data_IF_802451825159
#
_entry.id   IF_802451825159
#
_cell.length_a   1.000
_cell.length_b   1.000
_cell.length_c   1.000
_cell.angle_alpha   90.00
_cell.angle_beta   90.00
_cell.angle_gamma   90.00
#
_symmetry.space_group_name_H-M   'P 1'
#
loop_
_entity.id
_entity.type
_entity.pdbx_description
1 polymer ?
#
# COMPACT_ATOMS: atom_id res chain seq x y z
N UNK A 1 10.44 -4.60 20.66
CA UNK A 1 10.76 -5.37 19.93
C UNK A 1 9.69 -5.61 18.94
N UNK A 2 8.31 -6.46 19.74
CA UNK A 2 7.75 -6.92 18.66
C UNK A 2 6.63 -5.74 17.49
N UNK A 3 6.70 -4.65 18.01
CA UNK A 3 6.06 -3.09 17.57
C UNK A 3 7.05 -2.80 16.14
N UNK A 4 8.55 -2.86 16.33
CA UNK A 4 9.31 -2.59 15.34
C UNK A 4 9.13 -3.85 14.29
N UNK A 5 8.92 -5.06 14.89
CA UNK A 5 8.56 -5.96 13.57
C UNK A 5 7.30 -5.57 12.62
N UNK A 6 6.49 -5.30 13.44
CA UNK A 6 5.33 -5.04 13.11
C UNK A 6 5.43 -3.72 11.90
N UNK A 7 5.97 -3.03 12.35
CA UNK A 7 6.03 -1.33 12.09
C UNK A 7 7.06 -1.85 10.30
N UNK A 8 8.41 -3.02 10.70
CA UNK A 8 9.01 -2.86 9.39
C UNK A 8 7.68 -3.79 8.42
N UNK A 9 7.28 -4.71 8.71
CA UNK A 9 6.20 -5.74 8.20
C UNK A 9 5.22 -4.85 7.23
N UNK A 10 4.64 -3.64 7.56
CA UNK A 10 3.81 -3.24 7.41
C UNK A 10 4.51 -1.52 6.42
N UNK A 11 5.78 -1.46 7.23
CA UNK A 11 6.51 -0.57 5.63
C UNK A 11 6.88 -1.63 4.02
N UNK A 12 6.94 -3.11 5.25
CA UNK A 12 7.34 -3.86 3.41
C UNK A 12 5.83 -3.99 2.64
N UNK A 13 5.04 -3.97 3.22
CA UNK A 13 3.60 -3.92 2.52
C UNK A 13 3.15 -2.58 1.67
N UNK A 14 3.47 -1.52 2.14
CA UNK A 14 3.51 -0.61 1.48
C UNK A 14 4.45 -0.57 0.26
N UNK A 15 5.55 -0.56 0.43
CA UNK A 15 6.34 -1.20 -0.51
C UNK A 15 5.81 -2.13 -1.53
N UNK A 16 5.32 -3.16 -1.08
CA UNK A 16 4.74 -4.01 -1.90
C UNK A 16 3.57 -3.30 -2.94
N UNK A 17 2.97 -2.69 -2.93
CA UNK A 17 1.39 -1.52 -2.84
C UNK A 17 2.27 -0.95 -4.10
N UNK A 18 3.88 -0.63 -4.56
CA UNK A 18 4.41 -0.12 -5.72
C UNK A 18 4.88 -1.15 -6.47
N UNK A 19 4.93 -2.08 -6.71
CA UNK A 19 5.36 -3.15 -6.97
C UNK A 19 7.26 -4.19 -7.13
N UNK A 20 7.95 -3.09 -5.87
CA UNK A 20 8.90 -3.59 -5.61
C UNK A 20 8.84 -3.55 -4.02
N UNK A 21 10.30 -4.61 -3.79
CA UNK A 21 9.90 -4.47 -2.08
C UNK A 21 12.20 -4.61 -1.73
N UNK A 22 11.91 -3.29 -1.04
CA UNK A 22 13.64 -3.38 -0.91
C UNK A 22 13.65 -3.96 0.29
N UNK A 23 14.10 -5.43 0.58
CA UNK A 23 14.51 -6.08 1.86
C UNK A 23 15.64 -5.92 2.22
N UNK A 24 16.21 -5.51 3.66
CA UNK A 24 17.38 -5.24 4.16
C UNK A 24 17.55 -6.58 4.48
N UNK A 25 19.20 -6.81 4.44
CA UNK A 25 19.66 -8.39 5.17
C UNK A 25 20.78 -8.04 5.35
N UNK A 26 21.49 -8.68 6.51
CA UNK A 26 22.46 -8.33 7.11
C UNK A 26 23.33 -10.11 6.79
N UNK A 27 24.95 -9.87 6.48
CA UNK A 27 25.97 -10.75 6.35
C UNK A 27 26.20 -11.20 7.28
N UNK A 28 27.02 -12.45 7.08
CA UNK A 28 27.79 -12.67 8.77
C UNK A 28 28.68 -12.01 9.21
N UNK A 29 29.17 -11.66 8.17
CA UNK A 29 30.66 -10.28 8.34
C UNK A 29 30.16 -9.11 9.23
N UNK A 30 28.91 -8.70 9.35
CA UNK A 30 28.21 -7.31 9.61
C UNK A 30 27.48 -6.49 8.84
N UNK A 31 28.18 -6.71 7.40
CA UNK A 31 27.58 -5.91 6.56
C UNK A 31 26.50 -5.98 6.10
N UNK A 32 25.57 -5.26 6.06
CA UNK A 32 24.31 -4.60 5.00
C UNK A 32 24.01 -4.54 4.15
N UNK A 33 22.57 -5.21 3.86
CA UNK A 33 22.87 -4.95 2.21
C UNK A 33 21.30 -5.04 1.62
N UNK A 34 20.79 -4.41 0.41
CA UNK A 34 19.95 -4.73 0.39
C UNK A 34 18.75 -5.24 -1.37
N UNK A 35 18.57 -6.41 -0.85
CA UNK A 35 17.95 -7.45 -2.02
C UNK A 35 16.37 -6.04 -2.58
N UNK A 36 16.73 -6.48 -3.76
CA UNK A 36 15.47 -6.00 -4.60
C UNK A 36 14.68 -6.93 -4.69
N UNK A 37 13.55 -7.03 -4.03
CA UNK A 37 12.55 -7.59 -4.98
C UNK A 37 11.43 -7.38 -5.79
N UNK A 38 10.94 -7.60 -7.05
CA UNK A 38 10.33 -7.42 -8.00
C UNK A 38 9.01 -8.36 -8.01
N UNK A 39 7.74 -7.75 -7.52
CA UNK A 39 6.65 -8.02 -7.89
C UNK A 39 5.63 -8.11 -9.13
N UNK A 40 6.06 -7.33 -10.05
CA UNK A 40 6.30 -6.89 -11.53
C UNK A 40 5.03 -5.75 -11.25
N UNK A 41 4.40 -5.00 -12.75
CA UNK A 41 4.22 -3.92 -12.86
C UNK A 41 2.66 -3.76 -12.91
N UNK A 42 2.02 -2.42 -12.32
CA UNK A 42 0.61 -2.11 -12.31
C UNK A 42 0.00 -2.28 -13.78
N UNK A 43 -0.96 -2.29 -13.98
CA UNK A 43 -1.70 -1.97 -15.34
C UNK A 43 -1.95 -0.36 -15.34
N UNK A 44 -1.56 0.00 -16.23
CA UNK A 44 -1.66 1.30 -16.83
C UNK A 44 -3.31 1.41 -17.33
N UNK A 45 -4.39 2.20 -16.57
CA UNK A 45 -5.33 2.70 -17.66
C UNK A 45 -5.20 4.10 -18.05
N UNK A 46 -6.18 4.61 -18.61
CA UNK A 46 -5.95 5.85 -19.64
C UNK A 46 -6.61 6.65 -18.30
N UNK A 47 -5.43 8.10 -18.88
CA UNK A 47 -5.07 9.27 -17.87
C UNK A 47 -6.87 9.93 -17.56
N UNK A 48 -6.75 10.88 -16.73
CA UNK A 48 -7.84 11.02 -16.71
C UNK A 48 -7.80 12.88 -16.04
N UNK A 49 -8.48 13.57 -16.15
CA UNK A 49 -8.29 15.13 -15.45
C UNK A 49 -9.39 15.59 -15.15
N UNK A 50 -9.22 16.05 -13.70
CA UNK A 50 -9.92 16.20 -12.48
C UNK A 50 -10.05 18.25 -12.62
N UNK A 51 -11.04 18.75 -12.65
CA UNK A 51 -10.68 20.06 -12.93
C UNK A 51 -11.61 20.81 -11.46
N UNK A 52 -11.05 22.04 -11.11
CA UNK A 52 -11.94 22.55 -10.00
C UNK A 52 -13.51 22.82 -10.58
N UNK A 53 -13.79 23.06 -11.61
CA UNK A 53 -15.18 23.50 -12.12
C UNK A 53 -15.83 21.93 -12.55
N UNK A 54 -15.15 20.70 -12.46
CA UNK A 54 -15.75 19.31 -12.71
C UNK A 54 -17.31 19.02 -11.85
N UNK A 55 -17.98 18.80 -12.90
CA UNK A 55 -19.05 18.57 -12.54
C UNK A 55 -19.66 16.99 -12.20
N UNK A 56 -20.51 16.84 -11.43
CA UNK A 56 -21.09 15.52 -11.04
C UNK A 56 -20.94 14.61 -11.51
N UNK A 57 -21.54 14.90 -12.94
CA UNK A 57 -21.01 13.79 -13.75
C UNK A 57 -19.78 13.69 -14.26
N UNK A 58 -18.97 14.40 -14.60
CA UNK A 58 -17.97 14.21 -15.21
C UNK A 58 -16.96 13.65 -13.81
N UNK A 59 -17.21 13.14 -12.35
CA UNK A 59 -16.31 12.49 -11.76
C UNK A 59 -17.13 11.46 -11.47
N UNK A 60 -18.71 11.07 -11.66
CA UNK A 60 -18.88 10.05 -11.69
C UNK A 60 -18.24 9.60 -13.20
N UNK A 61 -18.37 9.86 -14.14
CA UNK A 61 -17.64 9.33 -15.82
C UNK A 61 -16.31 9.16 -15.40
N UNK A 62 -15.84 9.74 -14.83
CA UNK A 62 -14.01 9.00 -14.18
C UNK A 62 -14.06 8.31 -13.78
N UNK A 63 -14.46 7.96 -12.58
CA UNK A 63 -14.73 6.59 -11.72
C UNK A 63 -15.11 5.29 -12.29
N UNK A 64 -16.61 5.46 -13.16
CA UNK A 64 -16.88 4.40 -13.78
C UNK A 64 -16.28 4.21 -15.28
N UNK A 65 -15.74 5.18 -16.09
CA UNK A 65 -14.17 4.45 -17.23
C UNK A 65 -13.83 3.71 -16.22
N UNK A 66 -12.91 4.06 -15.23
CA UNK A 66 -11.72 3.76 -14.79
C UNK A 66 -12.01 2.06 -14.25
N UNK A 67 -13.10 1.72 -13.51
CA UNK A 67 -13.60 0.87 -13.23
C UNK A 67 -14.26 -0.35 -14.52
N UNK A 68 -14.30 0.38 -15.47
CA UNK A 68 -14.84 -0.47 -16.77
C UNK A 68 -13.50 -0.77 -17.21
N UNK A 69 -12.33 0.55 -17.49
CA UNK A 69 -11.15 -0.22 -17.90
C UNK A 69 -10.17 -1.11 -17.34
N UNK A 70 -10.50 -0.99 -15.63
CA UNK A 70 -9.86 -1.96 -14.67
C UNK A 70 -10.35 -3.30 -14.83
N UNK A 71 -11.98 -3.66 -14.95
CA UNK A 71 -12.50 -4.73 -15.18
C UNK A 71 -12.12 -5.67 -16.61
N UNK A 72 -12.01 -4.65 -17.11
CA UNK A 72 -11.27 -5.15 -18.83
C UNK A 72 -10.29 -6.10 -18.89
N UNK A 73 -9.06 -5.47 -18.16
CA UNK A 73 -7.81 -5.91 -17.68
C UNK A 73 -7.89 -6.78 -17.01
N UNK A 74 -8.23 -6.97 -16.05
CA UNK A 74 -8.16 -7.45 -14.76
C UNK A 74 -9.15 -8.86 -14.37
N UNK A 75 -10.08 -8.69 -15.31
CA UNK A 75 -11.34 -9.48 -15.81
C UNK A 75 -12.21 -9.42 -14.12
N UNK A 76 -12.50 -9.97 -13.58
CA UNK A 76 -13.69 -10.03 -12.81
C UNK A 76 -13.08 -9.50 -11.03
N UNK A 77 -13.74 -7.95 -11.08
CA UNK A 77 -13.19 -7.36 -9.56
C UNK A 77 -14.27 -7.52 -8.79
N UNK A 78 -13.85 -8.42 -7.58
CA UNK A 78 -14.97 -8.90 -6.41
C UNK A 78 -15.25 -7.19 -5.48
N UNK A 79 -14.31 -6.37 -5.16
CA UNK A 79 -14.48 -5.45 -4.18
C UNK A 79 -13.29 -4.59 -5.07
N UNK A 80 -13.54 -3.77 -5.93
CA UNK A 80 -12.67 -3.05 -6.28
C UNK A 80 -12.70 -1.22 -5.40
N UNK A 81 -11.08 -1.10 -4.69
CA UNK A 81 -11.08 0.59 -3.91
C UNK A 81 -9.75 1.31 -4.86
N UNK A 82 -10.16 2.58 -4.61
CA UNK A 82 -9.80 3.45 -4.84
C UNK A 82 -8.81 4.14 -4.16
N UNK A 83 -7.86 4.03 -4.14
CA UNK A 83 -6.88 4.73 -3.55
C UNK A 83 -6.12 5.96 -4.02
N UNK A 84 -6.59 6.78 -3.46
CA UNK A 84 -6.43 8.41 -4.09
C UNK A 84 -4.89 9.18 -3.56
N UNK A 85 -4.16 9.50 -4.09
CA UNK A 85 -2.76 10.61 -4.26
C UNK A 85 -3.51 11.37 -3.46
N UNK A 86 -2.75 12.32 -2.25
CA UNK A 86 -2.67 13.31 -1.88
C UNK A 86 -3.45 14.52 -3.06
N UNK A 87 -3.20 15.00 -3.86
CA UNK A 87 -3.56 15.78 -4.44
C UNK A 87 -4.62 15.47 -5.45
N UNK A 88 -4.95 14.18 -5.42
CA UNK A 88 -6.61 13.71 -6.57
C UNK A 88 -7.67 14.21 -5.29
N UNK A 89 -7.15 13.55 -4.25
CA UNK A 89 -7.40 13.14 -3.20
C UNK A 89 -8.59 15.35 -2.51
N UNK A 90 -7.49 15.45 -2.30
CA UNK A 90 -8.19 16.68 -1.95
C UNK A 90 -8.85 17.70 -2.70
N UNK A 91 -8.38 17.68 -3.99
CA UNK A 91 -9.51 18.42 -5.44
C UNK A 91 -10.61 17.48 -5.50
N UNK A 92 -10.68 16.32 -5.23
CA UNK A 92 -11.97 15.45 -5.24
C UNK A 92 -13.19 16.21 -3.99
N UNK A 93 -12.31 16.23 -2.49
CA UNK A 93 -12.83 16.90 -1.92
C UNK A 93 -13.62 17.99 -2.07
N UNK A 94 -12.76 19.09 -2.22
CA UNK A 94 -12.79 20.64 -2.97
C UNK A 94 -13.80 20.63 -3.65
N UNK A 95 -13.85 19.59 -5.12
CA UNK A 95 -14.94 20.21 -6.23
C UNK A 95 -16.06 19.17 -5.49
N UNK A 96 -16.48 18.51 -4.99
CA UNK A 96 -17.51 17.89 -3.88
C UNK A 96 -18.08 18.41 -3.21
N UNK A 97 -17.36 19.84 -2.26
CA UNK A 97 -18.04 20.49 -1.23
C UNK A 97 -18.79 21.77 -2.28
N UNK A 98 -18.16 22.03 -3.39
CA UNK A 98 -18.66 23.03 -4.38
C UNK A 98 -19.71 22.81 -5.04
N UNK A 99 -19.97 21.45 -5.29
CA UNK A 99 -21.17 20.79 -5.95
C UNK A 99 -22.61 21.77 -5.07
N UNK A 100 -23.84 21.83 -5.99
CA UNK A 100 -25.31 21.99 -5.03
C UNK A 100 -25.45 20.82 -4.33
N UNK A 101 -25.96 20.66 -3.10
CA UNK A 101 -26.26 19.55 -2.40
C UNK A 101 -24.54 19.33 -1.56
N UNK A 102 -23.74 20.22 -1.67
CA UNK A 102 -22.60 20.11 -0.63
C UNK A 102 -22.23 18.69 -1.25
N UNK A 103 -20.94 18.33 -0.09
CA UNK A 103 -19.75 17.02 0.33
C UNK A 103 -21.06 16.01 0.43
N UNK A 104 -22.15 16.33 1.71
CA UNK A 104 -22.32 15.18 2.04
C UNK A 104 -24.04 14.58 1.17
N UNK A 105 -24.33 15.54 0.45
CA UNK A 105 -25.39 15.09 -0.98
C UNK A 105 -24.53 13.79 -1.88
N UNK A 106 -23.23 13.89 -1.93
CA UNK A 106 -22.73 13.04 -3.09
C UNK A 106 -21.69 12.07 -2.47
N UNK A 107 -21.37 12.04 -0.67
CA UNK A 107 -20.45 11.34 -0.63
C UNK A 107 -20.29 11.10 0.93
N UNK A 108 -19.89 10.02 1.47
CA UNK A 108 -20.05 9.54 2.94
C UNK A 108 -19.12 8.96 3.56
N UNK A 109 -18.49 9.78 4.87
CA UNK A 109 -17.61 9.06 5.49
C UNK A 109 -17.75 7.43 6.23
N UNK A 110 -16.69 6.66 5.49
CA UNK A 110 -16.68 5.61 6.50
C UNK A 110 -15.46 5.38 7.46
N UNK A 111 -15.50 4.56 7.95
CA UNK A 111 -14.20 3.93 8.94
C UNK A 111 -13.19 3.84 7.89
N UNK A 112 -12.90 3.46 7.49
CA UNK A 112 -11.89 2.98 5.78
C UNK A 112 -11.83 4.00 5.22
N UNK A 113 -12.48 5.08 4.77
CA UNK A 113 -12.55 6.11 4.26
C UNK A 113 -13.61 6.95 4.00
N UNK A 114 -13.77 7.14 2.30
CA UNK A 114 -14.97 7.66 1.91
C UNK A 114 -15.51 7.20 0.75
N UNK A 115 -17.13 6.79 0.63
CA UNK A 115 -17.93 6.19 -0.37
C UNK A 115 -18.42 7.30 -1.27
N UNK A 116 -18.05 7.24 -2.25
CA UNK A 116 -18.96 8.31 -3.20
C UNK A 116 -19.98 7.59 -4.06
N UNK A 117 -20.99 8.20 -4.14
CA UNK A 117 -22.28 8.05 -4.76
C UNK A 117 -23.10 6.79 -4.36
N UNK A 118 -22.35 6.25 -3.06
CA UNK A 118 -23.22 4.57 -2.56
C UNK A 118 -22.53 3.74 -3.22
N UNK A 119 -21.32 4.18 -3.82
CA UNK A 119 -21.19 2.73 -5.00
C UNK A 119 -19.11 2.93 -4.92
N UNK A 120 -18.74 3.86 -4.50
CA UNK A 120 -17.25 4.08 -5.11
C UNK A 120 -16.28 3.76 -3.28
N UNK A 121 -16.04 2.84 -3.49
CA UNK A 121 -14.89 3.19 -2.29
C UNK A 121 -13.68 3.44 -2.22
N UNK A 122 -13.39 5.08 -1.86
CA UNK A 122 -12.19 5.60 -1.78
C UNK A 122 -11.45 5.44 -0.40
N UNK A 123 -10.18 5.61 -0.98
CA UNK A 123 -8.99 6.16 0.55
C UNK A 123 -7.64 6.95 0.22
N UNK A 124 -7.64 7.73 1.47
CA UNK A 124 -6.95 8.88 1.09
C UNK A 124 -5.44 7.85 1.31
N UNK A 125 -4.50 7.66 -0.09
CA UNK A 125 -3.22 7.09 0.29
C UNK A 125 -2.15 7.94 0.63
N UNK A 126 -1.98 9.04 1.40
CA UNK A 126 -0.92 9.89 1.30
C UNK A 126 0.14 9.34 2.50
N UNK A 127 0.08 7.95 2.59
CA UNK A 127 1.06 7.01 3.31
C UNK A 127 2.60 7.09 2.56
N UNK A 128 3.31 7.20 2.82
CA UNK A 128 4.91 7.37 2.72
C UNK A 128 6.03 6.38 3.39
N UNK A 129 7.00 5.65 2.83
CA UNK A 129 7.86 4.60 3.42
C UNK A 129 9.48 5.40 2.55
N UNK A 130 10.36 5.13 3.55
CA UNK A 130 11.34 5.25 3.38
C UNK A 130 12.10 3.84 2.97
N UNK A 131 12.89 3.88 1.98
CA UNK A 131 13.92 2.71 1.57
C UNK A 131 15.16 2.32 2.54
N UNK A 132 15.39 1.03 2.92
CA UNK A 132 16.89 0.53 3.89
C UNK A 132 17.55 1.42 3.42
N UNK A 133 18.93 2.03 3.34
CA UNK A 133 19.66 2.85 3.57
C UNK A 133 19.74 4.27 2.74
N UNK A 134 18.59 4.29 2.68
CA UNK A 134 18.25 5.82 1.71
C UNK A 134 17.58 6.88 2.88
N UNK A 135 17.56 8.17 2.46
CA UNK A 135 16.84 9.12 2.87
C UNK A 135 15.68 9.29 2.32
N UNK A 136 15.38 8.75 1.38
CA UNK A 136 14.06 9.48 0.03
C UNK A 136 13.07 8.73 0.85
N UNK A 137 12.59 9.89 0.94
CA UNK A 137 10.74 9.37 1.01
C UNK A 137 9.86 9.21 -0.24
N UNK A 138 9.49 7.85 0.15
CA UNK A 138 8.13 7.12 -1.39
C UNK A 138 7.03 7.43 -0.90
N UNK A 139 6.33 8.06 -1.55
CA UNK A 139 4.83 7.90 -1.14
C UNK A 139 4.17 6.46 -2.06
N UNK A 140 3.63 5.68 -1.40
CA UNK A 140 2.39 4.34 -1.77
C UNK A 140 2.03 4.55 -3.19
N UNK A 141 1.17 6.11 -2.90
CA UNK A 141 0.58 6.58 -4.15
C UNK A 141 0.94 7.95 -4.96
N UNK A 142 1.36 7.90 -5.62
CA UNK A 142 2.00 9.89 -6.26
C UNK A 142 1.28 10.58 -6.03
N UNK A 143 1.17 11.43 -5.97
CA UNK A 143 0.24 12.81 -5.70
C UNK A 143 -1.03 13.00 -6.39
N UNK A 144 -0.88 12.68 -7.83
CA UNK A 144 -1.36 12.75 -9.15
C UNK A 144 -1.91 11.62 -9.38
N UNK A 145 -1.85 10.29 -8.34
CA UNK A 145 -2.83 9.06 -9.33
C UNK A 145 -3.90 8.53 -8.64
N UNK A 146 -4.57 7.87 -9.08
CA UNK A 146 -5.38 6.95 -8.18
C UNK A 146 -5.14 5.25 -8.48
N UNK A 147 -4.66 4.86 -7.64
CA UNK A 147 -4.55 3.39 -7.75
C UNK A 147 -5.88 2.22 -7.68
N UNK A 148 -6.06 1.31 -8.60
CA UNK A 148 -6.88 0.40 -7.71
C UNK A 148 -6.59 -1.05 -7.50
N UNK A 149 -7.33 -1.37 -6.34
CA UNK A 149 -6.82 -3.02 -5.97
C UNK A 149 -8.03 -3.19 -5.36
N UNK A 150 -7.82 -4.65 -5.54
CA UNK A 150 -9.33 -5.32 -5.15
C UNK A 150 -9.13 -6.25 -4.06
N UNK A 151 -9.82 -5.65 -3.19
CA UNK A 151 -10.12 -6.34 -1.87
C UNK A 151 -10.77 -8.16 -1.65
N UNK A 152 -11.38 -8.12 -2.96
CA UNK A 152 -11.36 -10.10 -2.83
C UNK A 152 -10.39 -10.67 -2.84
N UNK A 153 -9.36 -9.75 -3.70
CA UNK A 153 -8.43 -10.46 -4.01
C UNK A 153 -6.66 -10.25 -2.94
N UNK A 154 -6.78 -10.13 -2.10
CA UNK A 154 -5.79 -9.18 -0.97
C UNK A 154 -4.67 -9.84 -1.31
N UNK A 155 -3.73 -9.17 -1.19
CA UNK A 155 -2.01 -9.58 -1.39
C UNK A 155 -2.39 -10.30 -0.27
N UNK A 156 -0.66 -11.65 -0.14
CA UNK A 156 -0.48 -12.44 1.17
C UNK A 156 0.86 -11.87 1.49
N UNK A 157 1.14 -12.38 3.27
CA UNK A 157 2.03 -12.00 3.83
C UNK A 157 2.50 -13.58 3.97
N UNK A 158 3.91 -13.81 3.39
CA UNK A 158 4.29 -14.96 3.67
C UNK A 158 5.71 -14.65 4.78
N UNK A 159 6.06 -15.80 5.19
CA UNK A 159 7.06 -15.74 6.53
C UNK A 159 7.38 -16.77 5.96
N UNK A 160 9.34 -16.70 5.63
CA UNK A 160 9.82 -17.54 5.52
C UNK A 160 10.76 -18.20 6.89
N UNK A 161 11.00 -19.59 6.72
CA UNK A 161 11.62 -20.23 7.90
C UNK A 161 12.67 -19.41 8.39
N UNK A 162 13.09 -19.23 9.66
CA UNK A 162 13.94 -18.55 10.46
C UNK A 162 15.19 -19.59 10.90
N UNK A 163 16.40 -18.65 10.62
CA UNK A 163 17.55 -20.12 10.68
C UNK A 163 18.00 -20.33 12.14
N UNK A 164 17.11 -20.55 13.31
CA UNK A 164 17.23 -20.59 14.15
C UNK A 164 17.10 -22.28 14.70
N UNK A 165 17.64 -23.04 15.57
CA UNK A 165 17.11 -24.02 16.30
C UNK A 165 16.23 -24.30 17.00
N UNK A 166 15.87 -23.27 17.63
CA UNK A 166 14.99 -22.98 18.97
C UNK A 166 13.44 -22.64 18.46
N UNK A 167 13.55 -21.81 17.01
CA UNK A 167 12.59 -21.82 16.28
C UNK A 167 12.21 -23.45 15.66
N UNK A 168 12.89 -24.44 15.61
CA UNK A 168 12.51 -25.61 14.78
C UNK A 168 12.96 -24.82 12.97
N UNK A 169 13.45 -23.86 13.07
CA UNK A 169 13.79 -23.54 11.48
C UNK A 169 12.45 -23.33 10.69
N UNK A 170 11.48 -22.53 11.55
CA UNK A 170 9.81 -22.82 11.59
C UNK A 170 9.61 -21.32 10.60
N UNK A 171 8.97 -21.24 9.90
CA UNK A 171 8.36 -20.11 9.61
C UNK A 171 7.36 -19.25 10.14
N UNK A 172 7.74 -18.09 11.23
CA UNK A 172 7.40 -17.58 12.17
C UNK A 172 7.00 -16.71 12.12
N UNK A 173 5.69 -15.95 12.39
CA UNK A 173 5.40 -14.25 12.23
C UNK A 173 6.09 -13.52 13.64
N UNK A 174 6.38 -14.25 14.21
CA UNK A 174 7.31 -13.80 15.83
C UNK A 174 7.81 -14.77 16.62
N UNK A 175 9.31 -14.54 16.45
CA UNK A 175 9.82 -15.53 16.98
C UNK A 175 11.17 -14.84 18.12
N UNK A 176 11.13 -14.64 19.66
CA UNK A 176 11.88 -14.10 20.12
C UNK A 176 12.41 -15.43 21.40
N UNK A 177 14.18 -15.18 21.64
CA UNK A 177 15.08 -15.69 22.14
C UNK A 177 15.45 -15.29 23.04
N UNK A 178 15.80 -15.43 24.14
CA UNK A 178 16.70 -14.84 25.46
C UNK A 178 17.84 -15.81 26.03
N UNK A 179 18.89 -15.07 26.41
CA UNK A 179 20.34 -15.71 26.40
C UNK A 179 21.16 -14.81 27.74
N UNK A 180 21.15 -15.74 28.70
CA UNK A 180 22.29 -14.75 29.66
C UNK A 180 23.95 -14.96 29.51
N UNK A 181 24.24 -13.57 29.45
CA UNK A 181 25.73 -12.67 29.00
C UNK A 181 26.30 -12.99 30.42
N UNK A 182 27.30 -13.67 30.64
CA UNK A 182 28.35 -13.63 31.53
C UNK A 182 29.53 -12.26 31.49
N UNK A 183 29.88 -11.84 30.95
CA UNK A 183 30.17 -10.64 30.60
C UNK A 183 30.71 -9.59 29.38
N UNK A 184 29.36 -8.24 29.74
CA UNK A 184 29.25 -7.90 30.94
C UNK A 184 28.18 -9.16 31.48
N UNK A 185 27.67 -9.24 32.50
CA UNK A 185 26.44 -9.10 33.03
C UNK A 185 25.59 -9.13 32.92
N UNK A 186 23.59 -9.60 31.97
CA UNK A 186 22.86 -9.39 31.26
C UNK A 186 22.64 -10.34 30.67
N UNK A 187 21.21 -9.94 30.22
CA UNK A 187 20.40 -10.82 29.59
C UNK A 187 19.92 -10.38 27.62
N UNK A 188 20.43 -10.99 27.28
CA UNK A 188 20.64 -10.66 25.62
C UNK A 188 18.89 -11.02 25.13
N UNK A 189 17.84 -9.89 24.44
CA UNK A 189 16.91 -10.49 24.03
C UNK A 189 17.42 -10.22 22.06
N UNK A 190 16.91 -11.29 21.25
CA UNK A 190 16.45 -11.33 20.34
C UNK A 190 15.41 -11.43 19.77
N UNK A 191 15.24 -10.84 18.76
CA UNK A 191 13.42 -11.18 18.43
C UNK A 191 13.99 -10.96 16.49
N UNK A 192 12.93 -12.44 16.04
CA UNK A 192 13.46 -12.20 14.62
C UNK A 192 11.75 -12.46 13.98
N UNK A 193 12.04 -12.13 12.46
CA UNK A 193 10.86 -12.11 11.96
C UNK A 193 11.26 -12.05 10.46
N UNK A 194 10.80 -12.69 9.43
CA UNK A 194 11.15 -12.64 7.73
C UNK A 194 10.03 -12.56 7.12
N UNK A 195 8.98 -11.65 7.23
CA UNK A 195 7.94 -11.25 6.28
C UNK A 195 8.23 -11.00 5.01
N UNK A 196 7.48 -11.74 3.80
CA UNK A 196 7.52 -11.54 2.47
C UNK A 196 5.83 -11.36 2.21
N UNK A 197 5.71 -9.54 2.32
CA UNK A 197 4.56 -9.60 1.23
C UNK A 197 4.01 -9.69 -0.42
N UNK A 198 3.26 -10.13 -0.66
CA UNK A 198 2.95 -10.34 -2.19
C UNK A 198 1.82 -9.91 -2.54
N UNK A 199 1.82 -9.21 -3.81
CA UNK A 199 0.07 -8.68 -3.97
C UNK A 199 0.69 -8.67 -5.46
N UNK A 200 -0.27 -9.59 -6.53
CA UNK A 200 -0.05 -10.03 -7.69
C UNK A 200 -0.40 -8.48 -8.76
N UNK A 201 0.66 -7.87 -9.10
CA UNK A 201 0.31 -6.56 -9.64
C UNK A 201 0.02 -6.61 -11.24
N UNK A 202 -0.64 -7.74 -11.40
CA UNK A 202 -1.31 -7.28 -12.59
C UNK A 202 -3.01 -7.17 -12.10
N UNK A 203 -2.97 -7.43 -10.89
CA UNK A 203 -4.16 -7.04 -10.82
C UNK A 203 -4.73 -5.28 -9.65
N UNK A 204 -3.20 -4.61 -9.72
CA UNK A 204 -3.16 -3.31 -9.35
C UNK A 204 -2.85 -2.56 -10.69
N UNK A 205 -4.10 -1.73 -10.70
CA UNK A 205 -3.82 -0.42 -11.48
C UNK A 205 -3.73 0.98 -11.34
N UNK A 206 -3.03 1.55 -11.87
CA UNK A 206 -2.88 3.16 -11.95
C UNK A 206 -3.65 4.04 -13.16
N UNK A 207 -3.86 5.00 -12.42
CA UNK A 207 -4.40 6.30 -13.72
C UNK A 207 -3.75 7.44 -13.08
N UNK A 208 -3.34 7.94 -14.15
CA UNK A 208 -2.49 9.29 -13.72
C UNK A 208 -4.09 10.77 -14.08
N UNK A 209 -3.78 11.67 -13.23
CA UNK A 209 -5.02 12.61 -13.22
C UNK A 209 -4.27 13.86 -13.12
N UNK A 210 -4.76 14.56 -14.20
CA UNK A 210 -4.32 15.71 -14.21
C UNK A 210 -5.49 16.54 -13.25
N UNK A 211 -5.03 17.39 -12.74
CA UNK A 211 -5.80 18.24 -11.72
C UNK A 211 -5.52 20.19 -12.38
N UNK A 212 -6.75 20.40 -12.69
CA UNK A 212 -6.65 22.12 -13.56
C UNK A 212 -7.39 22.63 -12.78
#
# INVERSE_FOLDING_TARGET
MRDRISETTEVLCRQALTGKIAYPYATEDGHGGVCEIELGKPQTLSAATLKANSTLADIQGLFEKALTEYQAKVGSAGKPVFLLGATVYNNLITVLSGLSGGFNGYAKWTDTGLVLLGRYEIMSMALTFVLPGSSDVKSVVADNQIKIIDLANPGKLFYAALDDLEANLAPLPFFAKTWEEKDPSGVKIVGESKPLPAIAMSRVAVITVTVK
#
